data_IF_325792611720
#
_entry.id   IF_325792611720
#
_cell.length_a   1.000
_cell.length_b   1.000
_cell.length_c   1.000
_cell.angle_alpha   90.00
_cell.angle_beta   90.00
_cell.angle_gamma   90.00
#
_symmetry.space_group_name_H-M   'P 1'
#
loop_
_entity.id
_entity.type
_entity.pdbx_description
1 polymer ?
#
# COMPACT_ATOMS: atom_id res chain seq x y z
N UNK A 1 12.28 17.13 -7.68
CA UNK A 1 12.57 15.58 -7.98
C UNK A 1 12.72 15.17 -9.29
N UNK A 2 14.30 15.02 -10.01
CA UNK A 2 14.68 14.91 -11.36
C UNK A 2 14.65 13.12 -11.28
N UNK A 3 15.15 12.12 -10.73
CA UNK A 3 15.37 10.80 -10.74
C UNK A 3 14.99 9.64 -9.07
N UNK A 4 15.00 8.86 -9.90
CA UNK A 4 14.77 7.48 -8.74
C UNK A 4 15.72 7.80 -7.91
N UNK A 5 16.75 8.41 -7.81
CA UNK A 5 18.32 8.76 -6.55
C UNK A 5 17.57 9.37 -5.55
N UNK A 6 17.04 10.63 -6.25
CA UNK A 6 16.38 11.38 -5.07
C UNK A 6 15.24 11.29 -4.27
N UNK A 7 14.40 10.38 -4.71
CA UNK A 7 13.25 9.52 -3.93
C UNK A 7 13.65 8.91 -3.12
N UNK A 8 14.65 7.99 -3.45
CA UNK A 8 15.28 7.01 -2.34
C UNK A 8 16.15 7.61 -1.17
N UNK A 9 16.46 9.08 -1.27
CA UNK A 9 16.66 9.89 -0.26
C UNK A 9 16.04 10.59 0.22
N UNK A 10 14.65 10.65 -0.12
CA UNK A 10 14.09 11.63 0.50
C UNK A 10 13.47 11.43 2.01
N UNK A 11 13.31 12.83 2.66
CA UNK A 11 13.00 12.97 3.67
C UNK A 11 12.06 12.11 4.22
N UNK A 12 11.04 11.95 3.37
CA UNK A 12 10.06 11.09 3.95
C UNK A 12 10.16 9.22 3.94
N UNK A 13 10.83 8.98 3.03
CA UNK A 13 11.27 7.57 2.92
C UNK A 13 12.35 7.59 4.21
N UNK A 14 13.46 8.38 4.41
CA UNK A 14 14.36 8.51 5.86
C UNK A 14 13.47 8.12 6.92
N UNK A 15 11.76 8.68 6.74
CA UNK A 15 11.11 9.00 8.39
C UNK A 15 10.63 7.22 8.51
N UNK A 16 10.97 6.81 9.99
CA UNK A 16 10.31 5.65 10.05
C UNK A 16 8.66 5.34 10.44
N UNK A 17 8.24 6.68 10.27
CA UNK A 17 6.57 6.75 11.04
C UNK A 17 6.02 5.96 8.78
N UNK A 18 6.65 6.50 8.00
CA UNK A 18 6.29 6.01 6.61
C UNK A 18 6.74 4.19 6.47
N UNK A 19 6.89 3.23 7.20
CA UNK A 19 7.73 2.41 7.23
C UNK A 19 6.30 1.60 7.96
N UNK A 20 6.55 2.28 9.04
CA UNK A 20 5.06 1.63 9.88
C UNK A 20 4.05 1.65 9.24
N UNK A 21 3.73 2.99 8.77
CA UNK A 21 2.39 3.00 8.05
C UNK A 21 2.37 1.83 6.45
N UNK A 22 3.71 1.63 6.39
CA UNK A 22 3.70 0.96 5.09
C UNK A 22 3.65 -0.56 5.42
N UNK A 23 3.73 -0.79 6.55
CA UNK A 23 3.41 -2.27 6.97
C UNK A 23 2.01 -2.49 7.52
N UNK A 24 1.49 -1.38 8.20
CA UNK A 24 0.39 -1.67 8.42
C UNK A 24 -0.98 -1.47 7.29
N UNK A 25 -0.70 -0.74 6.59
CA UNK A 25 -1.42 -0.92 4.90
C UNK A 25 -1.09 -2.66 4.06
N UNK A 26 0.46 -2.71 4.48
CA UNK A 26 0.31 -4.10 4.30
C UNK A 26 -0.28 -5.13 4.81
N UNK A 27 -0.24 -5.71 5.97
CA UNK A 27 -1.15 -6.17 6.61
C UNK A 27 -2.44 -5.96 5.94
N UNK A 28 -3.55 -5.15 6.35
CA UNK A 28 -4.60 -4.76 5.70
C UNK A 28 -5.11 -5.24 4.93
N UNK A 29 -4.20 -4.39 3.69
CA UNK A 29 -4.50 -5.14 2.43
C UNK A 29 -4.64 -6.63 2.15
N UNK A 30 -3.25 -7.16 2.90
CA UNK A 30 -3.73 -8.76 2.61
C UNK A 30 -4.52 -9.32 3.37
N UNK A 31 -4.70 -8.82 4.48
CA UNK A 31 -6.12 -9.60 5.01
C UNK A 31 -7.66 -8.98 4.08
N UNK A 32 -7.50 -7.99 3.21
CA UNK A 32 -8.59 -7.87 2.98
C UNK A 32 -8.64 -8.79 1.65
N UNK A 33 -7.33 -8.81 0.69
CA UNK A 33 -7.36 -9.61 -0.21
C UNK A 33 -7.96 -10.79 -0.26
N UNK A 34 -7.43 -11.52 0.93
CA UNK A 34 -7.79 -12.90 1.71
C UNK A 34 -9.18 -12.78 2.36
N UNK A 35 -9.49 -12.17 2.75
CA UNK A 35 -10.96 -12.24 3.16
C UNK A 35 -12.18 -12.12 1.74
N UNK A 36 -11.61 -11.16 0.55
CA UNK A 36 -12.46 -11.60 -0.15
C UNK A 36 -12.15 -12.57 -0.92
N UNK A 37 -11.17 -12.95 -1.05
CA UNK A 37 -10.82 -14.41 -1.68
C UNK A 37 -11.30 -15.91 -1.22
N UNK A 38 -11.87 -15.95 -0.18
CA UNK A 38 -11.96 -16.77 0.73
C UNK A 38 -13.61 -16.78 0.70
N UNK A 39 -14.23 -15.74 0.54
CA UNK A 39 -16.04 -15.17 -0.04
C UNK A 39 -15.93 -16.08 -1.21
N UNK A 40 -15.13 -16.05 -2.48
CA UNK A 40 -15.69 -16.14 -3.52
C UNK A 40 -15.15 -17.50 -3.58
N UNK A 41 -14.23 -18.21 -2.86
CA UNK A 41 -13.74 -19.52 -2.59
C UNK A 41 -15.09 -20.59 -2.23
N UNK A 42 -15.89 -20.03 -1.12
CA UNK A 42 -17.07 -20.54 -0.60
C UNK A 42 -18.05 -20.46 -1.75
N UNK A 43 -17.77 -19.54 -2.85
CA UNK A 43 -18.91 -19.38 -3.87
C UNK A 43 -18.75 -20.32 -5.21
N UNK A 44 -17.30 -20.99 -5.08
CA UNK A 44 -17.16 -22.50 -5.73
C UNK A 44 -16.30 -21.78 -6.66
N UNK A 45 -15.16 -20.64 -6.24
CA UNK A 45 -14.45 -20.07 -7.37
C UNK A 45 -13.18 -21.11 -7.48
N UNK A 46 -12.61 -21.54 -8.48
CA UNK A 46 -11.39 -22.49 -8.40
C UNK A 46 -10.19 -22.14 -7.82
N UNK A 47 -9.39 -22.68 -7.16
CA UNK A 47 -7.42 -21.97 -6.54
C UNK A 47 -7.31 -21.88 -7.91
N UNK A 48 -5.90 -20.86 -7.62
CA UNK A 48 -5.54 -20.66 -8.90
C UNK A 48 -3.74 -21.41 -8.85
N UNK A 49 -3.84 -21.97 -7.33
CA UNK A 49 -2.51 -22.61 -7.72
C UNK A 49 -3.23 -24.10 -6.95
N UNK A 50 -2.34 -24.88 -7.16
CA UNK A 50 -2.78 -26.26 -6.99
C UNK A 50 -2.69 -26.88 -5.54
N UNK A 51 -2.03 -25.58 -4.23
CA UNK A 51 -1.99 -25.78 -3.25
C UNK A 51 -2.85 -24.70 -2.30
N UNK A 52 -3.78 -25.12 -1.90
CA UNK A 52 -4.61 -23.79 -0.91
C UNK A 52 -3.99 -23.00 -0.14
N UNK A 53 -2.59 -23.59 0.48
CA UNK A 53 -2.06 -22.64 1.27
C UNK A 53 -1.21 -21.81 0.27
N UNK A 54 -0.77 -22.25 -0.89
CA UNK A 54 0.03 -21.41 -1.97
C UNK A 54 -0.69 -20.29 -2.05
N UNK A 55 -1.80 -20.22 -2.91
CA UNK A 55 -3.16 -19.61 -3.20
C UNK A 55 -3.36 -18.33 -1.61
N UNK A 56 -3.50 -18.95 -0.78
CA UNK A 56 -3.52 -18.04 0.15
C UNK A 56 -2.51 -17.02 0.70
N UNK A 57 -1.25 -17.47 0.58
CA UNK A 57 -0.17 -16.74 0.72
C UNK A 57 0.18 -15.58 -0.42
N UNK A 58 -0.30 -16.46 -1.50
CA UNK A 58 -0.31 -15.35 -2.63
C UNK A 58 -1.22 -14.27 -2.50
N UNK A 59 -2.71 -14.57 -2.02
CA UNK A 59 -3.52 -13.13 -1.96
C UNK A 59 -3.02 -12.40 -0.91
N UNK A 60 -2.81 -12.73 0.02
CA UNK A 60 -2.14 -11.61 1.24
C UNK A 60 -1.55 -10.71 0.38
N UNK A 61 -0.05 -11.68 0.27
CA UNK A 61 1.25 -10.63 -0.72
C UNK A 61 0.99 -10.14 -1.40
N UNK A 62 -0.15 -10.43 -2.36
CA UNK A 62 -0.59 -9.66 -3.80
C UNK A 62 -1.54 -7.89 -2.72
N UNK A 63 -2.11 -8.52 -2.31
CA UNK A 63 -2.91 -7.77 -1.34
C UNK A 63 -2.12 -6.46 -0.58
N UNK A 64 -1.38 -7.15 0.07
CA UNK A 64 -0.31 -6.15 0.77
C UNK A 64 0.44 -5.14 -0.06
N UNK A 65 1.24 -6.07 -1.10
CA UNK A 65 1.90 -5.01 -1.77
C UNK A 65 1.22 -4.25 -2.71
N UNK A 66 -0.22 -4.11 -3.41
CA UNK A 66 -0.87 -3.09 -3.74
C UNK A 66 -0.96 -2.11 -2.99
N UNK A 67 -1.02 -2.04 -1.21
CA UNK A 67 -1.32 -1.09 -0.43
C UNK A 67 0.07 -0.75 -0.09
N UNK A 68 1.51 -1.10 -0.33
CA UNK A 68 2.73 -0.58 -0.04
C UNK A 68 2.62 0.05 -1.75
N UNK A 69 2.40 -0.42 -2.95
CA UNK A 69 2.69 0.15 -4.04
C UNK A 69 1.79 1.92 -3.99
N UNK A 70 0.65 1.65 -3.46
CA UNK A 70 -0.44 2.90 -3.36
C UNK A 70 0.12 3.96 -2.21
N UNK A 71 0.91 3.37 -1.08
CA UNK A 71 1.50 4.28 -0.37
C UNK A 71 3.23 5.40 -0.89
N UNK A 72 3.66 4.10 -1.70
CA UNK A 72 4.62 4.47 -2.62
C UNK A 72 4.60 5.43 -3.00
N UNK A 73 3.40 5.34 -4.00
CA UNK A 73 3.29 6.99 -5.05
C UNK A 73 2.43 7.75 -4.78
N UNK A 74 1.98 7.70 -2.99
CA UNK A 74 1.53 9.15 -2.37
C UNK A 74 2.99 9.77 -1.83
N UNK A 75 4.04 8.64 -1.59
CA UNK A 75 4.86 9.45 -0.98
C UNK A 75 5.61 10.09 -2.10
N UNK A 76 6.03 9.14 -3.47
CA UNK A 76 6.58 9.93 -4.41
C UNK A 76 5.86 11.27 -4.93
N UNK A 77 4.41 11.65 -5.30
CA UNK A 77 3.97 12.44 -5.62
C UNK A 77 4.16 14.37 -4.62
N UNK A 78 3.97 13.35 -2.65
CA UNK A 78 4.11 14.87 -1.57
C UNK A 78 5.85 15.39 -1.72
N UNK A 79 6.75 14.34 -2.20
CA UNK A 79 8.33 14.26 -2.39
C UNK A 79 8.54 15.13 -3.07
N UNK A 80 8.08 15.30 -4.77
CA UNK A 80 7.39 16.02 -5.56
C UNK A 80 7.35 17.10 -5.17
N UNK A 81 6.66 17.42 -4.84
CA UNK A 81 5.63 18.83 -4.39
C UNK A 81 5.76 19.01 -3.10
N UNK A 82 6.53 18.72 -1.85
CA UNK A 82 6.07 19.24 -0.78
C UNK A 82 7.31 18.91 0.35
N UNK A 83 8.48 19.06 -0.41
CA UNK A 83 9.96 18.23 -0.02
C UNK A 83 10.40 19.59 1.13
N UNK A 84 9.85 21.03 0.83
CA UNK A 84 10.35 22.01 1.97
C UNK A 84 9.50 22.06 3.13
N UNK A 85 8.44 21.60 2.91
CA UNK A 85 7.33 21.09 4.25
C UNK A 85 7.83 20.75 5.24
N UNK A 86 7.26 21.08 6.84
CA UNK A 86 7.50 20.70 7.65
C UNK A 86 7.58 18.90 8.01
N UNK A 87 7.92 18.37 8.08
CA UNK A 87 8.04 16.77 8.15
C UNK A 87 6.60 16.26 8.77
N UNK A 88 5.95 17.19 9.75
CA UNK A 88 4.68 16.69 10.14
C UNK A 88 3.27 16.97 9.12
N UNK A 89 3.70 18.09 8.04
CA UNK A 89 2.54 18.81 6.89
C UNK A 89 2.68 17.43 6.05
N UNK A 90 3.88 16.68 6.05
CA UNK A 90 3.99 15.63 4.57
C UNK A 90 3.46 14.81 4.86
N UNK A 91 3.51 14.23 6.22
CA UNK A 91 3.09 12.93 7.41
C UNK A 91 1.75 13.01 7.12
N UNK A 92 1.00 14.11 7.64
CA UNK A 92 -0.13 14.22 7.70
C UNK A 92 -1.03 13.86 6.02
N UNK A 93 -0.22 14.80 5.27
CA UNK A 93 -0.67 14.86 3.46
C UNK A 93 -0.75 13.51 2.72
N UNK A 94 0.73 12.52 3.21
CA UNK A 94 0.75 10.71 2.81
C UNK A 94 -0.06 10.27 3.54
N UNK A 95 -0.84 10.82 4.95
CA UNK A 95 -2.04 9.62 5.66
C UNK A 95 -3.33 10.03 4.46
N UNK A 96 -3.48 11.38 4.27
CA UNK A 96 -4.82 11.81 3.80
C UNK A 96 -4.98 11.36 2.49
N UNK A 97 -3.90 11.26 1.27
CA UNK A 97 -3.83 10.30 -0.39
C UNK A 97 -3.92 9.03 0.26
N UNK A 98 -3.04 8.83 1.21
CA UNK A 98 -3.61 7.32 1.44
C UNK A 98 -5.19 6.76 1.67
N UNK A 99 -5.44 7.05 2.53
CA UNK A 99 -7.15 7.48 2.86
C UNK A 99 -7.91 7.55 1.47
N UNK A 100 -7.62 8.75 1.01
CA UNK A 100 -8.39 9.25 -0.13
C UNK A 100 -8.26 7.96 -1.56
N UNK A 101 -7.11 7.23 -1.90
CA UNK A 101 -7.13 6.25 -2.77
C UNK A 101 -7.41 5.09 -2.07
N UNK A 102 -7.36 4.87 -1.04
CA UNK A 102 -8.33 3.59 -0.76
C UNK A 102 -9.48 3.57 -0.29
N UNK A 103 -10.17 4.72 -0.08
CA UNK A 103 -11.50 5.00 -0.50
C UNK A 103 -11.88 5.02 -1.81
N UNK A 104 -11.38 5.69 -3.26
CA UNK A 104 -11.58 5.56 -4.19
C UNK A 104 -11.77 3.71 -4.76
N UNK A 105 -10.26 3.20 -4.68
CA UNK A 105 -10.39 1.40 -4.75
C UNK A 105 -11.65 0.49 -3.94
N UNK A 106 -12.66 1.00 -3.12
CA UNK A 106 -13.83 0.52 -2.97
C UNK A 106 -15.16 0.97 -4.20
N UNK A 107 -15.09 1.85 -4.74
CA UNK A 107 -15.68 2.21 -5.81
C UNK A 107 -15.58 2.23 -7.31
N UNK A 108 -14.36 1.96 -7.31
CA UNK A 108 -13.45 1.56 -8.94
C UNK A 108 -13.96 -0.28 -8.71
#
# INVERSE_FOLDING_TARGET
>A
MTDFTDFRNSAILRNPTTWIVALAGFTYGGHNMYAIREIRRGEGTPLQTPWLLTDRVLDIAFGGTIQVLYLLCAVWVIAGLLEDASVWVRQAIVVLLYLGLNWLTQYL
#
